data_IF_352225070282
#
_entry.id   IF_352225070282
#
_cell.length_a   1.000
_cell.length_b   1.000
_cell.length_c   1.000
_cell.angle_alpha   90.00
_cell.angle_beta   90.00
_cell.angle_gamma   90.00
#
_symmetry.space_group_name_H-M   'P 1'
#
loop_
_entity.id
_entity.type
_entity.pdbx_description
1 polymer ?
#
# COMPACT_ATOMS: atom_id res chain seq x y z
N UNK A 1 4.20 1.05 23.50
CA UNK A 1 5.55 1.24 22.53
C UNK A 1 4.83 0.00 21.03
N UNK A 2 4.46 1.14 20.02
CA UNK A 2 4.43 0.35 18.41
C UNK A 2 5.34 -0.50 18.22
N UNK A 3 4.71 -1.92 17.71
CA UNK A 3 5.94 -2.67 17.16
C UNK A 3 5.01 -2.96 15.90
N UNK A 4 6.12 -3.03 14.22
CA UNK A 4 5.12 -3.41 13.45
C UNK A 4 5.53 -5.12 13.07
N UNK A 5 5.11 -6.01 12.52
CA UNK A 5 5.01 -7.58 12.38
C UNK A 5 6.00 -7.69 11.24
N UNK A 6 6.54 -6.62 10.53
CA UNK A 6 7.80 -6.80 9.31
C UNK A 6 8.04 -5.45 9.19
N UNK A 7 9.43 -5.91 8.63
CA UNK A 7 10.04 -4.22 8.22
C UNK A 7 9.64 -3.87 6.76
N UNK A 8 9.12 -2.65 6.99
CA UNK A 8 8.30 -2.17 5.55
C UNK A 8 9.12 -0.84 5.48
N UNK A 9 9.35 -0.58 3.79
CA UNK A 9 10.52 0.47 3.77
C UNK A 9 10.14 1.21 2.66
N UNK A 10 10.22 2.72 2.39
CA UNK A 10 10.07 3.33 1.36
C UNK A 10 11.15 3.07 0.50
N UNK A 11 10.55 3.60 -1.09
CA UNK A 11 11.31 3.57 -2.04
C UNK A 11 10.71 4.44 -2.53
N UNK A 12 11.92 5.64 -3.34
CA UNK A 12 11.80 6.83 -4.01
C UNK A 12 11.16 6.24 -5.47
N UNK A 13 9.93 6.95 -5.65
CA UNK A 13 9.82 6.79 -7.40
C UNK A 13 9.92 7.88 -7.73
N UNK A 14 10.57 8.44 -9.46
CA UNK A 14 10.11 9.67 -10.09
C UNK A 14 9.31 9.62 -11.07
N UNK A 15 7.90 10.63 -11.14
CA UNK A 15 6.83 10.55 -12.04
C UNK A 15 7.29 11.96 -13.17
N UNK A 16 7.58 11.30 -14.51
CA UNK A 16 7.23 12.56 -15.15
C UNK A 16 5.84 12.32 -15.90
N UNK A 17 5.21 13.56 -15.84
CA UNK A 17 3.82 13.78 -16.25
C UNK A 17 3.43 15.09 -17.11
N UNK A 18 2.54 15.35 -18.16
CA UNK A 18 1.57 16.27 -18.74
C UNK A 18 0.94 16.84 -17.99
N UNK A 19 1.16 18.14 -18.23
CA UNK A 19 -0.28 18.99 -17.81
C UNK A 19 -0.67 20.00 -18.50
N UNK A 20 -1.82 20.12 -19.27
CA UNK A 20 -2.44 20.59 -20.07
C UNK A 20 -3.01 21.98 -19.14
N UNK A 21 -2.49 23.41 -19.34
CA UNK A 21 -2.96 24.74 -18.89
C UNK A 21 -4.08 25.07 -19.46
N UNK A 22 -4.73 25.79 -19.22
CA UNK A 22 -6.21 26.25 -19.21
C UNK A 22 -5.96 27.01 -21.38
N UNK A 23 -4.79 27.77 -21.38
CA UNK A 23 -4.57 28.57 -22.70
C UNK A 23 -4.15 27.38 -23.28
N UNK A 24 -4.44 26.22 -23.29
CA UNK A 24 -3.24 25.11 -24.29
C UNK A 24 -2.31 24.71 -24.46
N UNK A 25 -1.70 25.20 -23.39
CA UNK A 25 -0.19 24.92 -23.38
C UNK A 25 -0.18 23.71 -22.47
N UNK A 26 1.15 22.57 -23.35
CA UNK A 26 1.55 21.31 -22.66
C UNK A 26 2.61 21.70 -21.97
N UNK A 27 2.82 21.58 -20.56
CA UNK A 27 4.09 21.26 -19.50
C UNK A 27 4.08 20.29 -19.41
N UNK A 28 5.80 19.74 -19.11
CA UNK A 28 6.23 18.34 -18.58
C UNK A 28 6.93 18.58 -16.99
N UNK A 29 6.14 17.98 -16.36
CA UNK A 29 6.74 18.03 -14.90
C UNK A 29 7.07 16.75 -14.64
N UNK A 30 8.20 17.05 -13.49
CA UNK A 30 8.80 15.57 -12.75
C UNK A 30 9.16 16.05 -11.09
N UNK A 31 8.40 15.04 -10.67
CA UNK A 31 8.15 15.33 -9.26
C UNK A 31 8.75 13.60 -8.62
N UNK A 32 9.35 13.24 -7.81
CA UNK A 32 9.62 11.99 -6.64
C UNK A 32 8.40 12.75 -5.67
N UNK A 33 8.07 11.07 -5.45
CA UNK A 33 7.38 10.86 -4.14
C UNK A 33 7.90 8.97 -3.43
N UNK A 34 7.26 9.00 -2.22
CA UNK A 34 7.94 7.88 -1.14
C UNK A 34 6.43 7.27 -1.76
N UNK A 35 7.28 5.37 -2.08
CA UNK A 35 5.95 4.72 -2.11
C UNK A 35 6.47 3.13 -0.99
N UNK A 36 5.66 2.51 -0.81
CA UNK A 36 5.73 1.25 -0.06
C UNK A 36 6.80 0.42 -0.99
N UNK A 37 7.42 -0.24 -0.16
CA UNK A 37 8.94 -1.16 -1.60
C UNK A 37 7.94 -2.54 -1.96
N UNK A 38 7.13 -3.12 -1.42
CA UNK A 38 6.40 -4.35 -1.59
C UNK A 38 5.12 -4.01 -2.91
N UNK A 39 4.69 -2.99 -2.87
CA UNK A 39 3.72 -2.62 -4.08
C UNK A 39 4.47 -1.72 -4.98
N UNK A 40 5.68 -1.12 -5.15
CA UNK A 40 6.28 -0.39 -5.68
C UNK A 40 6.62 -0.24 -7.41
N UNK A 41 6.69 -1.93 -7.22
CA UNK A 41 6.07 -2.27 -8.87
C UNK A 41 5.33 -2.07 -9.21
N UNK A 42 4.18 -2.63 -9.01
CA UNK A 42 2.57 -3.07 -9.19
C UNK A 42 2.80 -1.34 -9.32
N UNK A 43 2.49 -0.08 -8.56
CA UNK A 43 2.49 1.30 -8.33
C UNK A 43 2.99 1.79 -10.05
N UNK A 44 4.12 1.52 -10.31
CA UNK A 44 5.24 1.51 -11.60
C UNK A 44 4.71 1.31 -12.90
N UNK A 45 4.02 -0.29 -12.76
CA UNK A 45 3.46 -0.46 -13.69
C UNK A 45 1.97 0.15 -14.15
N UNK A 46 1.03 0.03 -12.91
CA UNK A 46 0.02 0.65 -13.20
C UNK A 46 0.17 2.26 -13.90
N UNK A 47 0.93 2.66 -13.59
CA UNK A 47 1.31 4.54 -14.12
C UNK A 47 2.11 4.26 -15.32
N UNK A 48 2.26 3.49 -15.56
CA UNK A 48 2.91 3.33 -16.86
C UNK A 48 2.13 2.83 -17.75
N UNK A 49 1.19 1.90 -17.54
CA UNK A 49 0.33 1.45 -18.70
C UNK A 49 -0.95 2.14 -18.71
N UNK A 50 -0.93 3.59 -18.46
CA UNK A 50 -2.06 4.68 -18.34
C UNK A 50 -3.22 4.69 -17.09
N UNK A 51 -3.05 3.68 -16.06
CA UNK A 51 -3.64 3.77 -14.89
C UNK A 51 -3.38 4.32 -13.74
N UNK A 52 -3.82 5.91 -13.83
CA UNK A 52 -2.63 6.63 -13.08
C UNK A 52 -3.10 6.92 -11.03
N UNK A 53 -2.14 6.62 -10.94
CA UNK A 53 -2.55 5.99 -9.30
C UNK A 53 -2.00 7.26 -8.57
N UNK A 54 -2.94 7.73 -7.10
CA UNK A 54 -2.63 8.66 -6.12
C UNK A 54 -1.92 7.98 -5.39
N UNK A 55 -2.60 8.34 -4.18
CA UNK A 55 -2.28 8.00 -3.05
C UNK A 55 -1.97 6.09 -2.75
N UNK A 56 -0.87 5.55 -2.19
CA UNK A 56 -0.89 4.06 -1.77
C UNK A 56 -0.40 3.66 -0.85
N UNK A 57 -0.76 2.45 -0.48
CA UNK A 57 -0.02 1.67 1.19
C UNK A 57 -0.19 0.47 1.00
N UNK A 58 0.97 -0.30 1.19
CA UNK A 58 1.18 -1.87 1.03
C UNK A 58 0.27 -1.97 2.18
N UNK A 59 -0.09 -2.31 3.23
CA UNK A 59 -0.66 -2.41 4.76
C UNK A 59 0.07 -2.48 5.88
N UNK A 60 0.34 -2.17 6.45
CA UNK A 60 0.85 -1.72 8.25
C UNK A 60 0.49 -2.98 9.33
N UNK A 61 0.73 -4.34 9.53
CA UNK A 61 0.52 -4.80 10.19
C UNK A 61 1.17 -4.30 11.65
N UNK A 62 0.58 -4.16 12.82
CA UNK A 62 1.02 -3.63 13.68
C UNK A 62 0.92 -4.27 14.96
N UNK A 63 1.80 -4.21 16.22
CA UNK A 63 1.48 -4.33 17.47
C UNK A 63 1.32 -2.97 18.36
N UNK A 64 0.75 -2.97 19.37
CA UNK A 64 1.06 -2.36 20.19
C UNK A 64 1.14 -2.94 22.12
N UNK A 65 2.52 -2.95 22.40
CA UNK A 65 3.42 -3.12 23.14
C UNK A 65 2.62 -2.26 24.65
N UNK A 66 1.88 -2.96 25.56
CA UNK A 66 1.75 -2.14 26.63
C UNK A 66 3.01 -1.89 27.40
N UNK A 67 3.49 -0.61 28.53
CA UNK A 67 4.25 -0.41 29.17
C UNK A 67 4.18 -1.16 30.56
N UNK A 68 2.94 -1.78 30.61
CA UNK A 68 2.71 -2.05 31.94
C UNK A 68 3.16 -3.55 32.02
N UNK A 69 3.09 -4.57 33.06
CA UNK A 69 3.71 -5.73 33.15
C UNK A 69 2.59 -6.86 33.49
N UNK A 70 1.79 -7.03 32.17
CA UNK A 70 0.39 -7.41 32.28
C UNK A 70 0.84 -8.86 31.96
N UNK A 71 1.57 -10.00 32.21
CA UNK A 71 2.41 -10.85 32.05
C UNK A 71 1.36 -12.07 30.96
N UNK A 72 0.09 -11.82 31.13
CA UNK A 72 -0.57 -12.78 30.36
C UNK A 72 -1.08 -12.13 29.12
N UNK A 73 -1.47 -10.49 28.52
CA UNK A 73 -1.56 -10.70 27.39
C UNK A 73 -1.14 -9.40 27.01
N UNK A 74 0.80 -9.61 26.28
CA UNK A 74 1.19 -8.65 26.16
C UNK A 74 1.61 -7.64 24.73
N UNK A 75 0.24 -8.15 23.79
CA UNK A 75 0.47 -7.42 22.61
C UNK A 75 -1.43 -6.86 22.28
N UNK A 76 -1.77 -6.14 22.09
CA UNK A 76 -3.04 -5.34 20.63
C UNK A 76 -2.26 -5.69 19.47
N UNK A 77 -2.82 -6.84 18.82
CA UNK A 77 -2.45 -6.50 17.51
C UNK A 77 -3.66 -5.98 16.37
N UNK A 78 -2.71 -5.14 15.55
CA UNK A 78 -3.93 -4.12 14.43
C UNK A 78 -3.41 -4.90 13.11
N UNK A 79 -4.27 -4.96 12.08
CA UNK A 79 -3.93 -4.67 10.93
C UNK A 79 -4.10 -4.37 9.96
N UNK A 80 -3.76 -3.24 9.42
CA UNK A 80 -4.09 -1.96 8.95
C UNK A 80 -4.33 -2.64 7.39
N UNK A 81 -5.20 -2.78 6.47
CA UNK A 81 -5.29 -2.78 5.48
C UNK A 81 -4.41 -1.95 4.51
N UNK A 82 -4.20 -2.33 3.29
CA UNK A 82 -3.44 -1.94 1.92
C UNK A 82 -4.51 -0.71 0.91
N UNK A 83 -3.91 -0.15 0.28
CA UNK A 83 -5.20 0.75 -0.33
C UNK A 83 -4.29 1.15 -1.09
N UNK A 84 -4.93 1.44 -2.34
CA UNK A 84 -4.69 2.18 -3.82
C UNK A 84 -5.66 3.12 -4.27
N UNK A 85 -5.60 4.94 -4.38
CA UNK A 85 -5.80 5.47 -5.12
C UNK A 85 -5.90 5.70 -6.91
N UNK A 86 -7.04 5.59 -7.55
CA UNK A 86 -7.06 5.86 -9.02
C UNK A 86 -7.47 7.16 -9.11
N UNK A 87 -6.67 7.95 -10.36
CA UNK A 87 -7.63 9.30 -10.85
C UNK A 87 -8.43 8.97 -11.42
N UNK A 88 -9.16 8.13 -12.15
CA UNK A 88 -10.30 8.06 -12.46
C UNK A 88 -10.98 6.47 -11.89
N UNK A 89 -12.21 6.73 -11.42
CA UNK A 89 -13.03 6.11 -10.90
C UNK A 89 -13.04 4.58 -12.04
N UNK A 90 -13.31 4.74 -13.35
CA UNK A 90 -13.09 3.93 -14.04
C UNK A 90 -12.26 2.56 -14.28
N UNK A 91 -10.98 3.48 -13.78
CA UNK A 91 -9.31 2.84 -13.84
C UNK A 91 -9.68 1.59 -12.25
N UNK A 92 -10.01 2.86 -11.29
CA UNK A 92 -10.60 1.85 -10.09
C UNK A 92 -11.13 0.40 -10.34
N UNK A 93 -12.78 0.79 -10.90
CA UNK A 93 -13.44 -0.56 -11.23
C UNK A 93 -13.16 -1.72 -12.19
N UNK A 94 -11.91 -1.18 -13.24
CA UNK A 94 -11.39 -1.99 -14.54
C UNK A 94 -10.76 -3.11 -13.29
N UNK A 95 -9.19 -2.03 -12.62
CA UNK A 95 -8.32 -3.03 -12.07
C UNK A 95 -8.78 -3.49 -10.61
N UNK A 96 -10.12 -3.42 -10.01
CA UNK A 96 -10.40 -3.83 -8.84
C UNK A 96 -11.37 -5.26 -9.28
N UNK A 97 -12.11 -5.24 -10.67
CA UNK A 97 -12.20 -6.65 -11.34
C UNK A 97 -11.17 -7.64 -11.25
N UNK A 98 -10.65 -7.46 -11.91
CA UNK A 98 -9.12 -8.01 -12.19
C UNK A 98 -8.58 -8.65 -11.15
N UNK A 99 -8.39 -7.34 -10.05
CA UNK A 99 -8.22 -7.91 -8.56
C UNK A 99 -9.13 -9.48 -8.23
N UNK A 100 -10.44 -8.87 -8.11
CA UNK A 100 -11.17 -10.00 -7.42
C UNK A 100 -11.43 -10.99 -8.12
N UNK A 101 -11.04 -11.36 -9.74
CA UNK A 101 -10.70 -12.76 -10.21
C UNK A 101 -9.54 -13.74 -9.75
N UNK A 102 -8.18 -13.00 -9.00
CA UNK A 102 -7.28 -13.84 -8.49
C UNK A 102 -7.92 -13.68 -7.11
N UNK A 103 -8.24 -12.70 -6.14
CA UNK A 103 -8.49 -13.11 -4.67
C UNK A 103 -9.92 -11.58 -3.81
N UNK A 104 -10.59 -12.68 -3.38
CA UNK A 104 -11.31 -11.83 -2.99
C UNK A 104 -11.64 -10.76 -1.62
N UNK A 105 -10.32 -10.96 -1.34
CA UNK A 105 -9.76 -9.89 -0.19
C UNK A 105 -9.32 -8.23 -1.06
N UNK A 106 -9.69 -8.28 -2.11
CA UNK A 106 -10.03 -6.74 -2.55
C UNK A 106 -11.48 -6.09 -2.30
N UNK A 107 -11.42 -5.24 -2.07
CA UNK A 107 -12.74 -4.64 -2.90
C UNK A 107 -12.60 -3.17 -2.23
N UNK A 108 -13.64 -1.95 -2.88
CA UNK A 108 -14.16 -0.94 -2.73
C UNK A 108 -13.55 -0.28 -1.08
N UNK A 109 -12.71 0.73 -1.08
CA UNK A 109 -12.70 1.12 -0.20
C UNK A 109 -14.06 1.79 0.09
N UNK A 110 -14.73 1.13 1.70
CA UNK A 110 -15.94 1.89 1.85
C UNK A 110 -15.97 2.80 3.32
N UNK A 111 -14.45 2.63 3.85
CA UNK A 111 -14.16 3.27 5.08
C UNK A 111 -13.24 4.60 5.03
N UNK A 112 -12.67 4.91 4.46
CA UNK A 112 -11.70 6.19 4.01
C UNK A 112 -12.60 7.28 4.42
N UNK A 113 -12.51 8.37 4.90
CA UNK A 113 -13.13 9.47 5.41
C UNK A 113 -12.50 10.23 3.92
N UNK A 114 -11.32 9.83 3.49
CA UNK A 114 -10.24 11.23 2.84
C UNK A 114 -10.75 11.06 1.31
N UNK A 115 -10.91 12.20 0.91
CA UNK A 115 -10.89 12.67 -0.48
C UNK A 115 -11.18 11.93 -1.61
N UNK A 116 -10.28 10.64 -1.85
CA UNK A 116 -9.95 9.75 -2.45
C UNK A 116 -11.02 8.45 -2.26
N UNK A 117 -11.89 8.30 -1.35
CA UNK A 117 -12.82 7.28 -1.20
C UNK A 117 -12.97 6.98 -2.33
N UNK A 118 -13.77 7.55 -3.06
CA UNK A 118 -14.81 6.88 -3.96
C UNK A 118 -13.69 6.50 -5.58
N UNK A 119 -12.11 6.78 -5.36
CA UNK A 119 -11.60 5.95 -6.23
C UNK A 119 -10.61 5.41 -5.87
N UNK A 120 -10.68 4.83 -4.45
CA UNK A 120 -9.32 3.75 -4.04
C UNK A 120 -10.22 2.62 -3.95
N UNK A 121 -9.62 1.55 -3.95
CA UNK A 121 -9.85 0.01 -3.86
C UNK A 121 -8.52 0.13 -2.64
N UNK A 122 -9.11 -1.17 -2.01
CA UNK A 122 -8.18 -2.15 -0.26
C UNK A 122 -8.32 -3.15 -0.89
N UNK A 123 -7.34 -3.86 0.56
CA UNK A 123 -7.14 -5.33 0.41
C UNK A 123 -6.87 -5.27 2.09
N UNK A 124 -7.63 -6.40 2.83
CA UNK A 124 -7.60 -6.47 4.27
C UNK A 124 -7.54 -8.31 4.36
N UNK A 125 -6.13 -8.49 4.98
CA UNK A 125 -6.01 -10.32 5.25
C UNK A 125 -6.87 -10.32 5.58
N UNK A 126 -7.68 -10.01 6.82
CA UNK A 126 -8.68 -10.03 7.78
C UNK A 126 -9.96 -9.04 7.59
N UNK A 127 -11.21 -9.33 7.15
CA UNK A 127 -12.70 -8.42 6.72
C UNK A 127 -13.45 -8.53 8.03
N UNK A 128 -12.66 -9.14 8.90
CA UNK A 128 -13.49 -9.28 10.62
C UNK A 128 -13.22 -8.07 11.53
N UNK A 129 -13.55 -6.93 12.11
CA UNK A 129 -13.06 -5.99 13.10
C UNK A 129 -13.08 -6.83 14.32
N UNK A 130 -13.21 -8.13 14.19
CA UNK A 130 -13.07 -8.93 15.42
C UNK A 130 -11.94 -9.07 15.39
N UNK A 131 -10.78 -9.30 15.23
CA UNK A 131 -9.29 -9.18 14.75
C UNK A 131 -8.72 -8.23 15.57
N UNK A 132 -9.26 -7.17 14.78
CA UNK A 132 -8.20 -6.06 15.17
C UNK A 132 -8.47 -5.26 16.80
N UNK A 133 -7.00 -5.27 17.26
CA UNK A 133 -7.17 -4.76 18.80
C UNK A 133 -7.53 -5.89 19.94
N UNK A 134 -6.97 -7.49 19.28
CA UNK A 134 -7.39 -8.41 20.15
C UNK A 134 -6.34 -8.52 20.87
N UNK A 135 -5.98 -9.20 22.29
CA UNK A 135 -4.89 -9.23 23.10
C UNK A 135 -4.76 -10.63 23.12
N UNK A 136 -3.32 -11.26 22.25
CA UNK A 136 -3.27 -12.18 22.20
C UNK A 136 -1.56 -12.45 23.49
N UNK A 137 -1.68 -13.64 23.52
CA UNK A 137 -0.44 -14.52 24.37
C UNK A 137 0.45 -14.53 23.11
N UNK A 138 2.27 -14.34 23.94
CA UNK A 138 3.29 -14.46 23.06
C UNK A 138 2.86 -15.45 21.47
N UNK A 139 2.65 -16.69 22.36
CA UNK A 139 2.77 -17.90 21.27
C UNK A 139 1.88 -17.30 19.82
N UNK A 140 0.53 -17.10 20.21
CA UNK A 140 -0.66 -16.96 19.51
C UNK A 140 -0.06 -15.70 18.44
N UNK A 141 0.81 -14.62 19.33
CA UNK A 141 0.85 -13.38 18.46
C UNK A 141 1.76 -13.91 17.47
N UNK A 142 3.01 -14.77 17.38
CA UNK A 142 4.15 -14.84 16.41
C UNK A 142 3.40 -16.04 15.39
N UNK A 143 2.15 -17.14 15.86
CA UNK A 143 1.61 -17.64 15.34
C UNK A 143 1.05 -17.21 13.93
N UNK A 144 0.16 -15.98 14.44
CA UNK A 144 -0.44 -15.06 13.36
C UNK A 144 0.24 -14.35 12.80
N UNK A 145 1.35 -14.00 13.13
CA UNK A 145 2.32 -13.04 12.33
C UNK A 145 2.83 -13.80 11.24
N UNK A 146 3.13 -15.03 11.60
CA UNK A 146 3.31 -15.57 10.43
C UNK A 146 2.66 -15.76 8.94
N UNK A 147 1.60 -16.56 9.56
CA UNK A 147 0.01 -16.34 8.76
C UNK A 147 -0.13 -15.41 8.23
N UNK A 148 0.10 -14.26 8.75
CA UNK A 148 -0.25 -12.51 8.17
C UNK A 148 0.54 -12.42 7.28
N UNK A 149 1.89 -12.49 7.55
CA UNK A 149 2.88 -12.12 6.14
C UNK A 149 2.58 -12.68 5.02
N UNK A 150 2.36 -14.06 5.21
CA UNK A 150 1.86 -15.34 4.29
C UNK A 150 0.89 -14.36 3.44
N UNK A 151 -0.11 -14.22 4.30
CA UNK A 151 -1.24 -13.56 2.59
C UNK A 151 -0.86 -12.10 2.51
N UNK A 152 -0.41 -10.96 3.34
CA UNK A 152 0.32 -9.93 2.69
C UNK A 152 1.32 -10.30 1.81
N UNK A 153 1.94 -11.15 1.90
CA UNK A 153 2.94 -10.77 0.53
C UNK A 153 2.19 -12.07 -0.59
N UNK A 154 1.31 -12.72 -0.28
CA UNK A 154 0.58 -13.39 -1.54
C UNK A 154 -0.52 -12.25 -1.90
N UNK A 155 -0.96 -11.15 -1.53
CA UNK A 155 -1.75 -9.97 -1.97
C UNK A 155 -0.79 -9.18 -2.39
N UNK A 156 0.54 -8.76 -2.33
CA UNK A 156 1.45 -7.84 -3.25
C UNK A 156 1.42 -8.50 -4.55
N UNK A 157 1.64 -10.08 -4.31
CA UNK A 157 2.29 -11.15 -5.88
C UNK A 157 0.84 -10.69 -6.86
N UNK A 158 -0.29 -10.80 -5.74
CA UNK A 158 -1.55 -10.86 -6.81
C UNK A 158 -1.55 -9.39 -7.26
N UNK A 159 -1.43 -8.37 -6.82
CA UNK A 159 -1.43 -6.93 -7.24
C UNK A 159 -0.61 -6.86 -8.36
N UNK A 160 0.72 -7.34 -8.22
CA UNK A 160 2.25 -7.13 -9.70
C UNK A 160 1.44 -7.77 -10.19
N UNK A 161 1.15 -9.57 -10.10
CA UNK A 161 0.57 -9.76 -11.55
C UNK A 161 -0.43 -9.40 -12.18
N UNK A 162 -1.33 -8.89 -11.67
CA UNK A 162 -2.87 -7.85 -12.33
C UNK A 162 -1.65 -6.76 -13.01
N UNK A 163 -1.25 -6.07 -12.35
CA UNK A 163 -0.32 -4.92 -13.06
C UNK A 163 0.31 -5.22 -13.93
N UNK A 164 0.97 -6.48 -14.23
CA UNK A 164 1.95 -6.96 -15.19
C UNK A 164 1.09 -7.67 -16.62
N UNK A 165 -0.20 -7.79 -16.16
CA UNK A 165 -1.57 -8.60 -17.40
C UNK A 165 -2.05 -7.36 -17.74
N UNK A 166 -2.19 -6.50 -17.29
CA UNK A 166 -3.53 -5.15 -17.61
C UNK A 166 -2.99 -4.70 -19.20
N UNK A 167 -3.61 -4.14 -20.17
CA UNK A 167 -3.31 -3.62 -21.40
C UNK A 167 -2.42 -2.61 -21.22
N UNK A 168 -1.69 -1.62 -22.06
CA UNK A 168 -1.47 -0.48 -21.63
C UNK A 168 -2.88 0.36 -22.49
N UNK A 169 -3.40 1.33 -21.76
CA UNK A 169 -4.52 2.24 -22.38
C UNK A 169 -3.87 2.74 -23.61
N UNK A 170 -4.44 3.13 -24.44
CA UNK A 170 -4.43 3.29 -25.83
C UNK A 170 -4.97 4.62 -25.47
N UNK A 171 -3.80 5.91 -25.49
CA UNK A 171 -4.35 7.56 -26.17
C UNK A 171 -3.14 7.98 -26.39
N UNK A 172 -3.69 9.16 -27.38
CA UNK A 172 -2.52 9.74 -28.37
C UNK A 172 -2.10 10.55 -27.54
N UNK A 173 -2.44 10.98 -26.47
CA UNK A 173 -1.73 12.16 -25.52
C UNK A 173 -1.66 11.73 -24.08
N UNK A 174 -1.18 10.95 -23.61
CA UNK A 174 -0.64 10.25 -22.45
C UNK A 174 -0.13 11.31 -21.21
N UNK A 175 -0.86 11.09 -20.45
CA UNK A 175 -1.23 12.23 -19.10
C UNK A 175 0.41 11.56 -18.70
N UNK A 176 0.60 11.02 -18.00
CA UNK A 176 1.62 9.98 -17.46
C UNK A 176 2.85 9.41 -18.89
N UNK A 177 4.46 10.32 -18.73
CA UNK A 177 5.19 10.04 -19.82
C UNK A 177 6.04 9.05 -19.17
N UNK A 178 6.29 8.63 -17.74
CA UNK A 178 7.59 8.12 -17.59
C UNK A 178 7.49 7.87 -15.59
N UNK A 179 7.34 6.25 -15.42
CA UNK A 179 7.52 6.27 -14.00
C UNK A 179 8.90 5.22 -13.54
N UNK A 180 9.52 5.53 -12.68
CA UNK A 180 10.95 4.91 -12.48
C UNK A 180 10.68 5.04 -10.50
N UNK A 181 11.52 3.64 -10.43
CA UNK A 181 11.75 3.49 -9.20
C UNK A 181 13.45 3.87 -9.33
N UNK A 182 13.90 4.55 -8.38
CA UNK A 182 15.17 4.89 -7.96
C UNK A 182 15.80 4.19 -7.21
N UNK A 183 16.81 4.03 -7.33
CA UNK A 183 17.76 2.93 -6.68
C UNK A 183 19.04 3.98 -5.20
N UNK A 184 17.88 4.31 -4.25
CA UNK A 184 17.86 4.83 -3.38
C UNK A 184 18.14 4.58 -1.82
N UNK A 185 18.99 4.43 -0.99
CA UNK A 185 18.97 4.21 0.33
C UNK A 185 17.17 4.00 0.55
N UNK A 186 17.00 2.72 0.95
CA UNK A 186 15.31 2.53 1.68
C UNK A 186 15.19 3.41 2.96
N UNK A 187 14.71 3.94 2.83
CA UNK A 187 13.99 4.53 4.60
C UNK A 187 13.27 3.78 5.45
N UNK A 188 13.12 3.45 6.65
CA UNK A 188 12.55 2.49 7.27
C UNK A 188 11.34 3.41 7.11
N UNK A 189 10.15 3.09 7.19
CA UNK A 189 8.46 3.33 7.03
C UNK A 189 8.62 4.39 7.93
N UNK A 190 8.58 3.65 9.13
CA UNK A 190 8.44 4.73 10.59
C UNK A 190 9.99 5.50 11.14
N UNK A 191 10.62 5.64 10.16
CA UNK A 191 11.84 6.51 10.85
C UNK A 191 11.33 7.81 11.17
N UNK A 192 10.27 8.69 11.28
CA UNK A 192 10.08 9.96 11.02
C UNK A 192 8.93 9.85 12.48
N UNK A 193 8.58 8.53 12.96
CA UNK A 193 7.45 8.39 14.57
C UNK A 193 8.84 8.51 15.75
N UNK A 194 8.53 10.11 16.04
CA UNK A 194 9.68 10.26 17.44
C UNK A 194 9.53 9.36 18.26
N UNK A 195 9.95 8.33 19.07
CA UNK A 195 9.70 7.39 20.00
C UNK A 195 9.85 5.80 19.33
N UNK A 196 10.51 5.44 18.25
CA UNK A 196 10.52 4.33 17.70
C UNK A 196 11.80 3.77 17.69
N UNK A 197 11.99 2.92 18.43
CA UNK A 197 13.16 2.44 18.32
C UNK A 197 13.53 1.62 17.06
N UNK A 198 14.38 1.51 16.21
CA UNK A 198 14.41 0.61 14.86
C UNK A 198 14.64 -0.76 16.01
N UNK A 199 14.90 -2.23 15.37
CA UNK A 199 14.89 -3.09 15.80
C UNK A 199 16.35 -3.50 15.92
N UNK A 200 17.24 -2.72 15.06
CA UNK A 200 18.60 -3.15 15.52
C UNK A 200 19.25 -2.16 16.68
N UNK A 201 18.72 -2.24 17.63
CA UNK A 201 19.14 -1.03 18.38
C UNK A 201 18.56 -2.39 20.10
N UNK A 202 18.51 -3.71 19.72
CA UNK A 202 18.44 -4.01 20.69
C UNK A 202 18.83 -5.56 20.65
#
# INVERSE_FOLDING_TARGET
MMEHLWNSYYVQMRITYREHSRDGKVKTYTDTFECDQHIAEAIRLFNEKGYATGNCCEGHPYRIIPDNNQRKYKNTAYFDGGYISFCSIEDKKFVLAKLKEKSSFFSEDTHSKMMCARTSLEWKPIRSAEVDGLKYSQMQYESMTRIFKMIYTDLWHVLLEVAQELPYKKTDDPWILKVEILNKPLKPHFANVQGLKTVEEV
#
